data_IF_934725900760
#
_entry.id   IF_934725900760
#
_cell.length_a   1.000
_cell.length_b   1.000
_cell.length_c   1.000
_cell.angle_alpha   90.00
_cell.angle_beta   90.00
_cell.angle_gamma   90.00
#
_symmetry.space_group_name_H-M   'P 1'
#
loop_
_entity.id
_entity.type
_entity.pdbx_description
1 polymer ?
#
# COMPACT_ATOMS: atom_id res chain seq x y z
N UNK A 1 -19.45 -10.58 49.91
CA UNK A 1 -18.01 -10.53 51.02
C UNK A 1 -16.84 -11.35 50.54
N UNK A 2 -15.58 -10.63 50.30
CA UNK A 2 -14.44 -11.15 49.67
C UNK A 2 -14.50 -11.76 48.57
N UNK A 3 -13.86 -10.70 47.57
CA UNK A 3 -12.45 -10.06 47.37
C UNK A 3 -11.48 -11.23 46.75
N UNK A 4 -10.69 -11.05 45.98
CA UNK A 4 -9.32 -11.29 45.00
C UNK A 4 -9.82 -10.71 43.94
N UNK A 5 -9.20 -9.52 43.22
CA UNK A 5 -8.06 -9.29 42.73
C UNK A 5 -7.50 -9.68 41.61
N UNK A 6 -7.37 -8.93 40.45
CA UNK A 6 -6.48 -8.09 39.80
C UNK A 6 -4.85 -8.97 39.32
N UNK A 7 -4.83 -9.05 38.03
CA UNK A 7 -3.45 -9.50 37.70
C UNK A 7 -4.29 -8.45 36.11
N UNK A 8 -3.68 -7.12 36.10
CA UNK A 8 -3.32 -6.45 35.00
C UNK A 8 -1.60 -7.08 34.52
N UNK A 9 -1.99 -7.54 33.06
CA UNK A 9 -0.55 -7.77 32.12
C UNK A 9 -0.77 -6.76 30.71
N UNK A 10 -0.81 -5.36 31.38
CA UNK A 10 0.13 -4.96 29.96
C UNK A 10 1.49 -5.15 29.86
N UNK A 11 1.19 -5.72 28.20
CA UNK A 11 2.35 -6.36 27.40
C UNK A 11 2.77 -4.29 26.66
N UNK A 12 4.01 -3.98 27.77
CA UNK A 12 4.59 -2.96 26.71
C UNK A 12 4.92 -3.16 25.94
N UNK A 13 4.70 -2.05 25.00
CA UNK A 13 5.90 -2.25 23.57
C UNK A 13 7.09 -1.53 23.97
N UNK A 14 8.20 -2.61 23.63
CA UNK A 14 9.66 -1.65 24.03
C UNK A 14 10.29 -1.66 22.42
N UNK A 15 10.00 -0.56 21.88
CA UNK A 15 11.32 0.05 20.57
C UNK A 15 12.81 -0.11 21.77
N UNK A 16 13.86 -0.58 21.70
CA UNK A 16 14.98 -0.32 21.86
C UNK A 16 15.74 -0.33 20.90
N UNK A 17 15.79 1.12 20.14
CA UNK A 17 16.74 1.85 19.61
C UNK A 17 18.19 1.75 20.16
N UNK A 18 19.10 0.69 19.59
CA UNK A 18 20.49 0.82 19.46
C UNK A 18 21.25 1.26 18.61
N UNK A 19 21.41 2.80 18.65
CA UNK A 19 23.20 3.40 18.50
C UNK A 19 23.81 3.20 19.86
N UNK A 20 24.60 2.66 18.59
CA UNK A 20 25.75 2.04 19.10
C UNK A 20 27.46 2.97 18.21
N UNK A 21 27.48 3.36 18.83
CA UNK A 21 29.08 4.14 18.55
C UNK A 21 30.44 3.74 18.35
N UNK A 22 30.61 3.74 17.15
CA UNK A 22 32.14 3.43 16.90
C UNK A 22 32.79 4.23 16.97
N UNK A 23 33.61 4.71 17.91
CA UNK A 23 34.62 5.50 17.78
C UNK A 23 35.83 5.07 17.21
N UNK A 24 36.13 6.32 16.02
CA UNK A 24 37.12 6.25 15.06
C UNK A 24 38.15 7.55 15.53
N UNK A 25 39.54 7.26 15.74
CA UNK A 25 39.84 8.26 15.83
C UNK A 25 40.71 9.35 14.40
N UNK A 26 41.18 10.75 14.86
CA UNK A 26 41.79 11.41 14.47
C UNK A 26 42.50 10.84 12.67
N UNK A 27 42.59 11.98 11.66
CA UNK A 27 43.33 12.92 11.32
C UNK A 27 42.78 14.70 11.18
N UNK A 28 43.23 15.39 11.14
CA UNK A 28 43.38 16.90 10.84
C UNK A 28 44.65 16.81 9.79
N UNK A 29 43.77 17.28 8.41
CA UNK A 29 44.25 18.15 7.81
C UNK A 29 43.28 20.14 7.45
N UNK A 30 44.28 21.25 7.73
CA UNK A 30 44.04 21.81 7.22
C UNK A 30 44.41 22.95 5.91
N UNK A 31 43.49 23.87 5.55
CA UNK A 31 44.31 24.87 4.66
C UNK A 31 44.27 24.47 3.56
N UNK A 32 43.52 25.57 2.51
CA UNK A 32 43.61 26.77 2.38
C UNK A 32 42.59 27.59 1.60
N UNK A 33 42.04 29.12 1.92
CA UNK A 33 41.70 29.90 1.14
C UNK A 33 42.37 30.29 -0.40
N UNK A 34 41.76 30.56 -1.30
CA UNK A 34 42.08 31.51 -2.20
C UNK A 34 40.78 32.34 -3.55
N UNK A 35 40.79 32.99 -3.30
CA UNK A 35 39.79 34.35 -4.04
C UNK A 35 40.60 33.78 -5.90
N UNK A 36 39.99 34.03 -6.94
CA UNK A 36 40.55 34.91 -8.01
C UNK A 36 39.14 35.16 -8.80
N UNK A 37 38.50 36.22 -8.77
CA UNK A 37 38.13 37.31 -10.03
C UNK A 37 38.89 37.95 -11.06
N UNK A 38 38.22 37.20 -12.07
CA UNK A 38 39.50 38.21 -13.29
C UNK A 38 38.12 38.24 -14.68
N UNK A 39 37.73 39.06 -14.17
CA UNK A 39 37.36 40.50 -15.26
C UNK A 39 38.15 40.67 -16.44
N UNK A 40 37.18 40.84 -17.42
CA UNK A 40 37.49 41.50 -18.88
C UNK A 40 36.30 42.02 -19.87
N UNK A 41 36.06 42.75 -19.04
CA UNK A 41 36.01 43.86 -20.75
C UNK A 41 36.00 43.81 -22.33
N UNK A 42 34.84 43.62 -22.89
CA UNK A 42 34.56 44.81 -23.75
C UNK A 42 33.66 45.05 -24.98
N UNK A 43 32.62 46.10 -25.03
CA UNK A 43 31.60 45.93 -25.52
C UNK A 43 31.95 46.53 -26.85
N UNK A 44 31.05 47.04 -28.46
CA UNK A 44 30.25 47.65 -28.28
C UNK A 44 29.34 46.96 -30.21
N UNK A 45 28.12 47.49 -30.69
CA UNK A 45 27.21 48.17 -30.31
C UNK A 45 26.32 48.34 -31.35
N UNK A 46 24.76 47.81 -31.14
CA UNK A 46 23.94 48.68 -32.46
C UNK A 46 22.96 47.81 -33.14
N UNK A 47 22.12 47.74 -33.70
CA UNK A 47 21.12 48.95 -33.85
C UNK A 47 19.43 47.92 -34.36
N UNK A 48 18.15 47.78 -33.25
CA UNK A 48 16.99 47.76 -33.66
C UNK A 48 16.34 47.28 -35.11
N UNK A 49 15.31 46.47 -34.94
CA UNK A 49 14.12 46.27 -35.44
C UNK A 49 14.04 45.54 -36.76
N UNK A 50 13.04 44.21 -36.72
CA UNK A 50 11.79 43.61 -37.46
C UNK A 50 11.37 42.65 -37.37
N UNK A 51 9.76 42.99 -36.60
CA UNK A 51 8.86 42.37 -36.91
C UNK A 51 8.95 41.13 -38.14
N UNK A 52 8.38 39.94 -37.99
CA UNK A 52 7.72 39.56 -38.98
C UNK A 52 7.07 38.11 -38.52
N UNK A 53 5.08 38.12 -38.48
CA UNK A 53 4.92 36.71 -38.35
C UNK A 53 4.23 36.11 -39.28
N UNK A 54 4.84 34.50 -39.05
CA UNK A 54 4.03 33.97 -39.74
C UNK A 54 3.14 32.65 -39.45
N UNK A 55 2.27 32.71 -39.11
CA UNK A 55 1.12 31.66 -38.68
C UNK A 55 1.51 30.28 -39.31
N UNK A 56 1.78 28.94 -38.15
CA UNK A 56 1.76 27.90 -38.82
C UNK A 56 0.55 26.93 -38.04
N UNK A 57 0.26 26.48 -38.92
CA UNK A 57 -0.96 25.38 -38.90
C UNK A 57 -0.93 24.41 -37.83
N UNK A 58 -2.48 24.03 -37.09
CA UNK A 58 -2.60 23.54 -36.52
C UNK A 58 -2.85 21.83 -37.07
N UNK A 59 -1.73 21.10 -36.95
CA UNK A 59 -1.77 19.98 -36.71
C UNK A 59 -2.26 19.19 -35.33
N UNK A 60 -3.54 18.67 -35.49
CA UNK A 60 -4.06 18.10 -34.83
C UNK A 60 -3.81 16.60 -34.34
N UNK A 61 -2.76 16.66 -34.17
CA UNK A 61 -2.04 15.26 -32.70
C UNK A 61 -3.57 14.94 -32.16
N UNK A 62 -4.11 13.69 -32.41
CA UNK A 62 -5.00 13.04 -31.16
C UNK A 62 -4.14 12.80 -30.20
N UNK A 63 -3.83 13.45 -29.04
CA UNK A 63 -3.77 13.39 -27.49
C UNK A 63 -4.13 12.13 -27.34
N UNK A 64 -3.55 10.84 -27.41
CA UNK A 64 -3.81 10.04 -26.60
C UNK A 64 -3.66 10.30 -25.55
N UNK A 65 -4.77 10.58 -24.44
CA UNK A 65 -5.05 10.32 -23.12
C UNK A 65 -3.94 10.72 -21.90
N UNK A 66 -3.52 11.87 -21.99
CA UNK A 66 -2.97 12.05 -21.11
C UNK A 66 -3.34 12.15 -19.80
N UNK A 67 -3.40 10.88 -19.34
CA UNK A 67 -4.29 9.83 -17.88
C UNK A 67 -2.92 10.90 -17.15
N UNK A 68 -3.60 11.79 -15.53
CA UNK A 68 -2.45 12.36 -15.15
C UNK A 68 -2.00 11.08 -14.10
N UNK A 69 0.07 10.57 -14.18
CA UNK A 69 0.35 9.95 -13.10
C UNK A 69 0.23 10.43 -11.79
N UNK A 70 -0.38 10.13 -10.95
CA UNK A 70 -0.43 10.10 -9.15
C UNK A 70 1.08 10.35 -9.03
N UNK A 71 1.64 11.88 -8.56
CA UNK A 71 2.60 12.25 -7.98
C UNK A 71 2.44 12.03 -6.71
N UNK A 72 1.67 11.29 -5.76
CA UNK A 72 1.94 11.23 -4.30
C UNK A 72 3.19 10.33 -3.97
N UNK A 73 3.39 10.84 -2.87
CA UNK A 73 4.89 10.03 -1.87
C UNK A 73 4.54 9.02 -1.22
N UNK A 74 3.12 9.42 -0.59
CA UNK A 74 2.87 8.28 0.46
C UNK A 74 1.28 8.12 -0.23
N UNK A 75 0.68 7.05 0.68
CA UNK A 75 -0.79 6.69 0.50
C UNK A 75 -1.73 7.26 1.50
N UNK A 76 -3.17 7.94 1.46
CA UNK A 76 -3.39 8.66 2.13
C UNK A 76 -4.01 7.69 3.48
N UNK A 77 -4.15 8.06 4.31
CA UNK A 77 -4.32 7.49 5.41
C UNK A 77 -5.85 8.05 5.89
N UNK A 78 -7.11 7.11 5.64
CA UNK A 78 -8.75 7.38 5.17
C UNK A 78 -9.38 7.18 6.73
N UNK A 79 -9.61 6.09 7.56
CA UNK A 79 -9.78 5.22 8.38
C UNK A 79 -11.38 5.60 8.24
N UNK A 80 -12.28 5.25 7.18
CA UNK A 80 -13.71 5.81 6.91
C UNK A 80 -14.38 4.18 6.55
N UNK A 81 -15.50 4.35 6.61
CA UNK A 81 -16.00 3.22 5.70
C UNK A 81 -15.92 2.76 4.09
N UNK A 82 -16.11 1.80 3.72
CA UNK A 82 -16.26 1.81 2.28
C UNK A 82 -17.34 2.69 1.70
N UNK A 83 -16.84 3.48 0.50
CA UNK A 83 -17.52 4.04 -0.68
C UNK A 83 -18.69 2.93 -1.20
N UNK A 84 -19.67 3.59 -1.96
CA UNK A 84 -20.48 2.22 -2.83
C UNK A 84 -20.28 1.76 -4.04
N UNK A 85 -19.22 2.64 -4.19
CA UNK A 85 -18.12 1.82 -5.79
C UNK A 85 -17.78 0.35 -5.02
N UNK A 86 -16.51 0.77 -3.97
CA UNK A 86 -15.72 -0.37 -2.88
C UNK A 86 -16.84 -0.81 -2.72
N UNK A 87 -18.43 -1.06 -1.82
CA UNK A 87 -19.36 -1.99 -1.26
C UNK A 87 -19.46 -2.96 -2.44
N UNK A 88 -19.99 -2.45 -3.57
CA UNK A 88 -20.00 -3.15 -5.04
C UNK A 88 -18.66 -4.46 -5.45
N UNK A 89 -18.04 -3.54 -5.92
CA UNK A 89 -16.67 -4.71 -5.60
C UNK A 89 -16.44 -5.59 -5.17
N UNK A 90 -16.42 -4.99 -3.73
CA UNK A 90 -16.19 -6.02 -2.41
C UNK A 90 -16.64 -6.99 -1.90
N UNK A 91 -18.09 -6.95 -1.81
CA UNK A 91 -19.35 -7.92 -1.14
C UNK A 91 -19.42 -9.31 -2.87
N UNK A 92 -19.57 -9.96 -2.07
CA UNK A 92 -19.60 -11.11 -2.36
C UNK A 92 -19.42 -12.79 -1.89
N UNK A 93 -19.09 -13.45 -2.64
CA UNK A 93 -18.88 -14.68 -2.57
C UNK A 93 -17.56 -15.22 -3.68
N UNK A 94 -16.06 -15.07 -2.70
CA UNK A 94 -15.04 -15.11 -3.54
C UNK A 94 -14.32 -15.93 -3.03
N UNK A 95 -13.38 -16.82 -3.85
CA UNK A 95 -12.71 -18.42 -4.10
C UNK A 95 -11.01 -17.66 -4.29
N UNK A 96 -10.07 -18.31 -3.47
CA UNK A 96 -8.86 -18.11 -3.69
C UNK A 96 -8.51 -18.78 -5.18
N UNK A 97 -7.77 -18.21 -6.03
CA UNK A 97 -7.64 -18.33 -7.56
C UNK A 97 -6.46 -19.20 -7.36
N UNK A 98 -5.55 -17.97 -7.04
CA UNK A 98 -3.71 -18.73 -7.30
C UNK A 98 -3.20 -17.28 -5.88
N UNK A 99 -1.50 -18.08 -5.85
CA UNK A 99 -0.80 -17.33 -5.14
C UNK A 99 -0.23 -16.28 -5.92
N UNK A 100 -0.10 -14.98 -5.23
CA UNK A 100 0.79 -14.10 -5.51
C UNK A 100 2.18 -13.55 -5.56
N UNK A 101 2.13 -13.95 -4.28
CA UNK A 101 3.64 -13.48 -3.60
C UNK A 101 3.48 -12.81 -2.09
N UNK A 102 4.86 -12.95 -1.26
CA UNK A 102 5.27 -12.26 -0.12
C UNK A 102 5.64 -11.19 0.15
N UNK A 103 4.99 -10.72 1.34
CA UNK A 103 5.85 -9.21 1.76
C UNK A 103 6.95 -9.59 2.21
N UNK A 104 7.95 -8.28 1.74
CA UNK A 104 9.55 -8.60 2.21
C UNK A 104 9.93 -8.68 3.88
N UNK A 105 8.36 -8.32 4.42
CA UNK A 105 8.84 -8.36 5.97
C UNK A 105 8.58 -9.64 7.06
N UNK A 106 8.77 -11.00 6.50
CA UNK A 106 8.53 -12.10 7.11
C UNK A 106 9.13 -13.58 5.88
N UNK A 107 9.41 -14.66 6.29
CA UNK A 107 10.15 -15.67 6.08
C UNK A 107 8.86 -16.74 6.14
N UNK A 108 7.68 -15.85 5.12
CA UNK A 108 6.37 -17.06 4.98
C UNK A 108 7.03 -17.55 3.87
N UNK A 109 7.47 -17.28 2.85
CA UNK A 109 8.02 -17.85 1.68
C UNK A 109 9.26 -18.79 2.26
N UNK A 110 9.91 -19.09 2.99
CA UNK A 110 10.51 -20.28 3.76
C UNK A 110 9.78 -21.09 4.31
N UNK A 111 8.74 -20.73 5.09
CA UNK A 111 7.89 -21.91 5.98
C UNK A 111 6.53 -22.62 4.35
N UNK A 112 6.64 -21.38 3.74
CA UNK A 112 5.06 -21.84 3.00
C UNK A 112 5.94 -21.52 1.76
N UNK A 113 7.12 -21.84 1.21
CA UNK A 113 7.09 -21.57 -0.22
C UNK A 113 6.20 -21.80 -1.35
N UNK A 114 5.25 -22.55 -1.33
CA UNK A 114 4.26 -22.16 -2.42
C UNK A 114 2.76 -21.53 -1.55
N UNK A 115 3.03 -20.73 -0.70
CA UNK A 115 1.85 -20.39 -0.08
C UNK A 115 1.23 -21.20 1.11
N UNK A 116 0.26 -20.64 1.78
CA UNK A 116 -1.03 -21.36 2.49
C UNK A 116 -1.63 -22.37 1.89
N UNK A 117 -2.28 -23.59 2.00
CA UNK A 117 -2.74 -24.19 1.80
C UNK A 117 -4.18 -24.07 1.45
N UNK A 118 -4.59 -23.07 0.59
CA UNK A 118 -6.00 -22.48 0.80
C UNK A 118 -6.67 -22.06 -0.35
N UNK A 119 -5.37 -22.68 -1.28
CA UNK A 119 -6.46 -22.08 -2.40
C UNK A 119 -7.18 -23.19 -3.26
N UNK A 120 -8.46 -22.44 -3.53
CA UNK A 120 -9.56 -23.18 -4.27
C UNK A 120 -10.83 -22.75 -2.49
N UNK A 121 -10.24 -22.52 -1.21
CA UNK A 121 -11.37 -22.20 -0.62
C UNK A 121 -11.73 -21.09 -0.76
N UNK A 122 -12.99 -20.91 -0.19
CA UNK A 122 -13.85 -19.72 -0.24
C UNK A 122 -14.33 -18.88 1.24
N UNK A 123 -14.61 -17.46 0.58
CA UNK A 123 -15.08 -16.56 1.95
C UNK A 123 -16.47 -15.64 1.27
N UNK A 124 -17.03 -15.70 2.33
CA UNK A 124 -18.42 -14.81 1.98
C UNK A 124 -18.76 -13.64 2.61
N UNK A 125 -18.54 -12.29 2.17
CA UNK A 125 -18.43 -11.38 2.20
C UNK A 125 -19.69 -10.69 2.31
N UNK A 126 -20.77 -9.83 2.68
CA UNK A 126 -21.80 -9.22 2.73
C UNK A 126 -21.68 -7.68 3.33
N UNK A 127 -22.42 -7.24 3.24
CA UNK A 127 -22.79 -5.93 4.32
C UNK A 127 -23.26 -5.89 5.65
N UNK A 128 -23.89 -7.23 5.52
CA UNK A 128 -24.16 -7.87 7.41
C UNK A 128 -23.68 -8.64 8.02
N UNK A 129 -22.67 -9.49 7.13
CA UNK A 129 -22.19 -10.98 7.27
C UNK A 129 -20.90 -11.39 6.87
N UNK A 130 -19.86 -11.72 7.76
CA UNK A 130 -18.77 -12.34 6.81
C UNK A 130 -18.33 -13.38 7.83
N UNK A 131 -17.82 -14.41 6.31
CA UNK A 131 -17.09 -15.43 7.30
C UNK A 131 -15.77 -16.16 5.95
N UNK A 132 -14.53 -16.25 7.18
CA UNK A 132 -13.95 -16.82 6.51
C UNK A 132 -13.48 -18.59 7.04
N UNK A 133 -14.66 -19.01 7.55
CA UNK A 133 -14.91 -20.39 7.76
C UNK A 133 -14.36 -21.68 6.63
N UNK A 134 -14.45 -21.10 5.45
CA UNK A 134 -13.84 -21.87 4.04
C UNK A 134 -12.23 -22.38 4.30
N UNK A 135 -11.96 -21.45 5.10
CA UNK A 135 -10.36 -21.74 4.89
C UNK A 135 -10.01 -22.92 6.17
N UNK A 136 -10.54 -24.18 5.68
CA UNK A 136 -10.56 -25.50 6.05
C UNK A 136 -9.14 -25.88 7.36
N UNK A 137 -7.92 -25.40 6.83
CA UNK A 137 -6.92 -25.73 7.07
C UNK A 137 -6.16 -25.42 8.04
N UNK A 138 -6.66 -24.19 8.54
CA UNK A 138 -6.07 -23.54 9.49
C UNK A 138 -7.01 -22.45 10.68
N UNK A 139 -7.10 -22.69 11.62
CA UNK A 139 -7.46 -22.70 12.98
C UNK A 139 -7.95 -21.01 12.96
N UNK A 140 -6.96 -20.64 13.12
CA UNK A 140 -6.96 -19.01 13.31
C UNK A 140 -7.54 -18.14 12.45
N UNK A 141 -7.81 -18.66 11.41
CA UNK A 141 -8.64 -17.66 10.11
C UNK A 141 -9.78 -18.18 10.37
N UNK A 142 -10.25 -19.10 11.20
CA UNK A 142 -11.96 -19.40 11.30
C UNK A 142 -12.75 -18.53 11.78
N UNK A 143 -13.35 -16.82 10.93
CA UNK A 143 -14.43 -16.35 11.84
C UNK A 143 -15.28 -16.57 11.17
N UNK A 144 -16.32 -15.89 11.28
CA UNK A 144 -17.94 -15.57 11.12
C UNK A 144 -17.97 -14.35 12.04
N UNK A 145 -18.66 -13.08 10.99
CA UNK A 145 -18.92 -11.91 12.20
C UNK A 145 -20.43 -11.71 11.29
N UNK A 146 -21.22 -10.94 12.39
CA UNK A 146 -22.56 -10.89 12.27
C UNK A 146 -22.48 -9.23 11.98
N UNK A 147 -22.72 -8.23 11.43
CA UNK A 147 -22.90 -7.22 10.89
C UNK A 147 -20.81 -6.36 11.30
N UNK A 148 -20.44 -6.72 10.45
CA UNK A 148 -18.90 -6.76 10.29
C UNK A 148 -18.68 -5.13 10.34
N UNK A 149 -17.38 -4.82 10.64
CA UNK A 149 -17.18 -3.15 9.93
C UNK A 149 -16.09 -3.53 8.95
N UNK A 150 -16.55 -2.92 7.84
CA UNK A 150 -15.43 -3.02 7.16
C UNK A 150 -15.05 -1.50 6.90
N UNK A 151 -13.72 -1.40 7.23
CA UNK A 151 -12.90 -0.13 7.04
C UNK A 151 -11.82 -0.14 6.05
N UNK A 152 -12.15 1.15 5.32
CA UNK A 152 -11.15 1.75 4.45
C UNK A 152 -9.85 2.52 5.38
N UNK A 153 -8.48 1.64 5.82
CA UNK A 153 -7.67 2.53 6.01
C UNK A 153 -6.58 3.25 4.84
N UNK A 154 -6.22 2.86 4.33
CA UNK A 154 -5.38 3.55 3.12
C UNK A 154 -5.97 3.52 1.76
N UNK A 155 -5.50 4.64 1.14
CA UNK A 155 -5.26 4.69 -0.49
C UNK A 155 -4.21 4.71 -0.90
N UNK A 156 -3.86 4.23 -1.81
CA UNK A 156 -2.50 4.22 -2.54
C UNK A 156 -2.49 4.95 -4.02
N UNK A 157 -2.40 5.81 -4.32
CA UNK A 157 -2.55 5.97 -5.76
C UNK A 157 -1.29 5.20 -7.14
N UNK A 158 -0.45 5.10 -6.27
CA UNK A 158 0.58 4.51 -7.54
C UNK A 158 1.37 3.86 -6.56
N UNK A 159 2.22 2.74 -7.46
CA UNK A 159 2.83 1.58 -6.96
C UNK A 159 4.27 2.12 -6.15
N UNK A 160 4.49 2.96 -6.05
CA UNK A 160 5.41 3.58 -5.02
C UNK A 160 5.17 3.95 -3.96
N UNK A 161 3.93 4.30 -3.58
CA UNK A 161 3.69 4.43 -1.96
C UNK A 161 3.12 3.11 -1.61
N UNK A 162 2.60 2.87 -2.44
CA UNK A 162 1.96 1.24 -1.91
C UNK A 162 3.47 0.45 -1.05
N UNK A 163 4.73 0.56 -2.37
CA UNK A 163 5.22 -0.36 -1.79
C UNK A 163 6.08 0.40 -0.44
N UNK A 164 6.34 1.69 -0.44
CA UNK A 164 7.10 1.96 1.09
C UNK A 164 5.94 2.04 2.34
N UNK A 165 4.57 1.96 2.48
CA UNK A 165 3.79 1.82 3.11
C UNK A 165 3.64 -0.08 3.55
N UNK A 166 3.21 -0.83 2.57
CA UNK A 166 2.96 -2.24 2.98
C UNK A 166 4.42 -2.83 2.79
N UNK A 167 5.86 -2.59 2.41
CA UNK A 167 6.97 -3.07 1.75
C UNK A 167 6.77 -4.47 1.44
N UNK A 168 5.47 -4.65 0.51
CA UNK A 168 5.55 -5.52 -0.59
C UNK A 168 5.69 -5.33 -2.25
N UNK A 169 6.43 -5.97 -2.70
CA UNK A 169 6.66 -6.58 -4.55
C UNK A 169 5.36 -5.77 -4.73
N UNK A 170 5.07 -4.92 -5.68
CA UNK A 170 3.69 -4.69 -6.50
C UNK A 170 3.50 -5.55 -8.03
N UNK A 171 5.13 -5.80 -8.13
CA UNK A 171 5.55 -6.42 -9.66
C UNK A 171 4.81 -7.91 -9.50
N UNK A 172 4.69 -8.86 -8.48
CA UNK A 172 3.71 -10.09 -8.59
C UNK A 172 2.31 -9.67 -7.78
N UNK A 173 2.12 -8.86 -7.48
CA UNK A 173 0.23 -8.52 -7.27
C UNK A 173 -0.26 -8.07 -8.35
N UNK A 174 0.43 -7.68 -9.53
CA UNK A 174 0.22 -6.67 -10.62
C UNK A 174 -0.09 -5.10 -10.38
N UNK A 175 0.90 -4.65 -9.58
CA UNK A 175 0.11 -3.19 -9.53
C UNK A 175 1.03 -2.53 -10.19
N UNK A 176 0.61 -1.80 -10.58
CA UNK A 176 0.96 -0.64 -11.67
C UNK A 176 1.45 0.64 -11.37
N UNK A 177 2.02 1.51 -11.78
CA UNK A 177 1.93 3.11 -11.61
C UNK A 177 0.61 3.99 -11.46
N UNK A 178 -0.31 3.79 -11.98
CA UNK A 178 -1.14 4.51 -12.30
C UNK A 178 -2.53 3.50 -11.51
N UNK A 179 -2.05 2.83 -10.71
CA UNK A 179 -3.45 1.65 -10.11
C UNK A 179 -3.17 2.12 -9.10
N UNK A 180 -4.74 2.39 -8.32
CA UNK A 180 -5.81 2.97 -7.57
C UNK A 180 -6.01 1.44 -6.28
N UNK A 181 -5.15 1.68 -5.28
CA UNK A 181 -5.26 0.50 -4.27
C UNK A 181 -5.48 1.09 -3.18
N UNK A 182 -6.54 0.23 -2.81
CA UNK A 182 -7.99 0.36 -1.25
C UNK A 182 -6.96 -0.86 -0.13
N UNK A 183 -6.45 -0.22 0.90
CA UNK A 183 -6.73 -1.18 2.01
C UNK A 183 -7.54 -1.56 2.97
N UNK A 184 -8.24 -2.32 2.98
CA UNK A 184 -9.87 -2.87 3.66
C UNK A 184 -9.16 -3.82 4.71
N UNK A 185 -9.28 -3.51 5.96
CA UNK A 185 -9.46 -3.96 7.38
C UNK A 185 -10.64 -4.29 7.44
N UNK A 186 -11.17 -5.65 8.36
CA UNK A 186 -12.38 -6.05 8.93
C UNK A 186 -12.38 -5.96 10.38
N UNK A 187 -13.58 -5.34 11.21
CA UNK A 187 -13.59 -5.39 12.83
C UNK A 187 -14.66 -5.95 13.04
N UNK A 188 -14.72 -6.95 13.97
CA UNK A 188 -15.88 -7.77 14.69
C UNK A 188 -16.72 -6.17 15.63
N UNK A 189 -17.42 -5.85 15.06
CA UNK A 189 -18.65 -4.81 15.57
C UNK A 189 -18.37 -5.25 17.16
N UNK A 190 -18.87 -6.12 17.89
CA UNK A 190 -19.02 -6.56 18.96
C UNK A 190 -17.70 -5.77 20.09
N UNK A 191 -16.50 -6.11 20.22
CA UNK A 191 -15.17 -6.20 20.14
C UNK A 191 -14.13 -4.98 19.58
N UNK A 192 -14.78 -4.21 18.39
CA UNK A 192 -13.85 -2.94 17.86
C UNK A 192 -12.67 -3.60 16.87
N UNK A 193 -12.45 -5.04 17.27
CA UNK A 193 -11.07 -5.54 17.22
C UNK A 193 -11.07 -6.43 15.69
N UNK A 194 -9.82 -5.69 14.93
CA UNK A 194 -9.59 -6.36 13.45
C UNK A 194 -9.52 -8.22 13.87
N UNK A 195 -9.79 -8.85 12.61
CA UNK A 195 -9.11 -10.14 12.12
C UNK A 195 -7.88 -10.35 11.55
N UNK A 196 -7.43 -11.00 11.90
CA UNK A 196 -6.26 -11.60 11.34
C UNK A 196 -6.12 -11.64 10.02
N UNK A 197 -6.84 -10.80 9.00
CA UNK A 197 -6.67 -11.18 7.27
C UNK A 197 -7.26 -9.71 6.71
N UNK A 198 -6.99 -9.52 6.20
CA UNK A 198 -6.64 -7.83 5.08
C UNK A 198 -7.18 -8.07 3.86
N UNK A 199 -7.76 -7.40 2.96
CA UNK A 199 -7.93 -7.18 1.66
C UNK A 199 -6.97 -5.98 0.80
N UNK A 200 -6.53 -6.38 -0.06
CA UNK A 200 -5.86 -4.98 -1.35
C UNK A 200 -7.37 -5.12 -2.29
N UNK A 201 -8.10 -3.96 -2.70
CA UNK A 201 -8.99 -3.62 -3.59
C UNK A 201 -8.38 -2.63 -4.83
N UNK A 202 -7.35 -3.63 -6.05
CA UNK A 202 -7.01 -2.92 -7.07
C UNK A 202 -8.46 -2.07 -7.76
N UNK A 203 -8.46 -0.86 -8.34
CA UNK A 203 -8.92 -0.30 -9.43
C UNK A 203 -10.70 -0.96 -8.90
N UNK A 204 -10.94 -1.15 -8.07
CA UNK A 204 -12.62 -1.65 -7.87
C UNK A 204 -12.52 -2.35 -8.46
N UNK A 205 -11.79 -3.36 -8.91
CA UNK A 205 -12.19 -4.50 -10.08
C UNK A 205 -11.37 -6.12 -9.82
N UNK A 206 -10.26 -5.96 -8.81
CA UNK A 206 -9.90 -7.19 -8.39
C UNK A 206 -9.43 -6.99 -6.72
N UNK A 207 -9.53 -8.61 -5.91
CA UNK A 207 -9.35 -8.27 -4.98
C UNK A 207 -8.37 -9.35 -4.41
N UNK A 208 -7.33 -8.90 -3.42
CA UNK A 208 -6.65 -9.70 -3.11
C UNK A 208 -6.31 -9.58 -1.49
N UNK A 209 -6.49 -11.02 -1.26
CA UNK A 209 -6.05 -11.27 0.31
C UNK A 209 -5.01 -11.14 0.70
N UNK A 210 -4.58 -10.58 2.19
CA UNK A 210 -3.33 -10.72 2.67
C UNK A 210 -3.77 -11.60 4.02
N UNK A 211 -3.13 -12.60 3.70
CA UNK A 211 -3.04 -13.66 5.22
C UNK A 211 -1.55 -13.82 5.72
N UNK A 212 -1.49 -13.02 6.42
CA UNK A 212 0.04 -12.29 6.91
C UNK A 212 0.81 -11.81 6.39
N UNK A 213 1.74 -12.75 5.87
CA UNK A 213 2.68 -11.85 4.69
C UNK A 213 2.81 -12.38 3.52
N UNK A 214 1.46 -13.38 3.07
CA UNK A 214 1.20 -14.32 2.09
C UNK A 214 -0.02 -12.98 1.17
N UNK A 215 -0.01 -12.98 -0.17
CA UNK A 215 -1.21 -12.53 -0.84
C UNK A 215 -1.80 -13.58 -2.05
N UNK A 216 -3.00 -13.64 -1.94
CA UNK A 216 -3.73 -14.28 -3.17
C UNK A 216 -4.53 -13.57 -4.11
N UNK A 217 -4.73 -13.80 -5.31
CA UNK A 217 -5.72 -13.17 -5.56
C UNK A 217 -7.19 -13.99 -5.17
N UNK A 218 -8.06 -13.37 -5.60
CA UNK A 218 -9.45 -13.82 -5.03
C UNK A 218 -10.35 -13.83 -6.40
N UNK A 219 -10.93 -14.45 -6.50
CA UNK A 219 -11.92 -14.77 -8.21
C UNK A 219 -13.74 -14.73 -7.50
N UNK A 220 -14.06 -14.06 -7.69
CA UNK A 220 -15.56 -13.76 -7.23
C UNK A 220 -16.28 -14.79 -7.86
N UNK A 221 -17.43 -15.52 -7.18
CA UNK A 221 -17.58 -16.64 -7.83
C UNK A 221 -19.40 -16.27 -7.74
N UNK A 222 -19.77 -15.90 -6.97
CA UNK A 222 -21.34 -14.56 -6.88
C UNK A 222 -21.24 -13.78 -6.38
N UNK A 223 -22.26 -13.08 -6.78
CA UNK A 223 -22.72 -11.39 -5.95
C UNK A 223 -23.43 -12.08 -5.25
#
# INVERSE_FOLDING_TARGET
MKKGFLVCITIMLMLSSACENVQTASTTKTSNTSNNSVENTTVPKGADTSQTNSTSEHESETDESIIPKSTAEYCDGVWTNLDDETEKSFYGTWKVEKLLGFANSYNDASEYPTGQKIIGDEFIIKKDFFSSKGLKNYHDYQHELKNPLYRLDFICDNSDSFYRLFQTDPDPLNINNNDTVKYIVINDSSTQLGIPLSFFIVNNDRLILLLEATSFELKKVTD
#
